data_IF_752763247391
#
_entry.id   IF_752763247391
#
_cell.length_a   1.000
_cell.length_b   1.000
_cell.length_c   1.000
_cell.angle_alpha   90.00
_cell.angle_beta   90.00
_cell.angle_gamma   90.00
#
_symmetry.space_group_name_H-M   'P 1'
#
loop_
_entity.id
_entity.type
_entity.pdbx_description
1 polymer ?
#
# COMPACT_ATOMS: atom_id res chain seq x y z
N UNK A 1 -6.24 -9.90 -12.25
CA UNK A 1 -5.07 -9.27 -12.87
C UNK A 1 -3.60 -10.22 -12.43
N UNK A 2 -3.67 -10.52 -10.89
CA UNK A 2 -2.85 -11.43 -10.63
C UNK A 2 -2.46 -12.82 -11.10
N UNK A 3 -3.90 -13.49 -11.81
CA UNK A 3 -4.48 -14.56 -12.14
C UNK A 3 -3.94 -14.27 -13.79
N UNK A 4 -3.69 -13.41 -14.39
CA UNK A 4 -3.04 -12.99 -15.70
C UNK A 4 -2.26 -13.52 -15.76
N UNK A 5 -1.49 -13.06 -14.95
CA UNK A 5 0.04 -12.93 -14.44
C UNK A 5 0.57 -14.30 -14.11
N UNK A 6 -0.24 -14.80 -13.59
CA UNK A 6 0.29 -16.25 -13.06
C UNK A 6 -0.46 -17.42 -14.14
N UNK A 7 -1.26 -17.06 -15.01
CA UNK A 7 -1.29 -18.06 -15.91
C UNK A 7 -0.41 -17.90 -17.16
N UNK A 8 0.24 -16.64 -17.19
CA UNK A 8 0.76 -16.10 -18.20
C UNK A 8 0.37 -15.96 -19.38
N UNK A 9 -0.60 -15.29 -18.99
CA UNK A 9 -1.48 -14.75 -20.17
C UNK A 9 -1.17 -13.46 -20.49
N UNK A 10 -0.54 -12.52 -19.42
CA UNK A 10 -0.02 -11.38 -19.32
C UNK A 10 1.50 -11.39 -18.99
N UNK A 11 2.60 -10.64 -19.29
CA UNK A 11 4.04 -11.27 -18.92
C UNK A 11 4.19 -10.43 -17.70
N UNK A 12 3.46 -9.08 -17.97
CA UNK A 12 3.57 -7.76 -16.81
C UNK A 12 2.62 -7.71 -16.17
N UNK A 13 2.67 -7.12 -14.76
CA UNK A 13 1.43 -6.56 -13.82
C UNK A 13 1.71 -5.28 -13.38
N UNK A 14 1.00 -4.46 -13.48
CA UNK A 14 1.49 -3.16 -12.90
C UNK A 14 0.11 -2.63 -11.52
N UNK A 15 -0.33 -3.30 -11.26
CA UNK A 15 -1.31 -3.08 -10.02
C UNK A 15 -1.89 -3.46 -9.85
N UNK A 16 -1.02 -5.58 -9.87
CA UNK A 16 -1.38 -6.21 -8.73
C UNK A 16 -0.97 -6.08 -7.77
N UNK A 17 -1.79 -6.94 -6.40
CA UNK A 17 -1.84 -6.18 -5.09
C UNK A 17 -1.04 -7.17 -4.45
N UNK A 18 -0.11 -7.31 -3.53
CA UNK A 18 0.76 -8.07 -3.07
C UNK A 18 -0.61 -9.03 -2.42
N UNK A 19 -1.20 -8.66 -1.57
CA UNK A 19 -2.73 -10.01 -1.14
C UNK A 19 -3.16 -11.09 -2.33
N UNK A 20 -2.95 -10.47 -3.41
CA UNK A 20 -3.04 -11.63 -4.30
C UNK A 20 -1.94 -12.13 -5.28
N UNK A 21 -0.55 -11.60 -4.98
CA UNK A 21 0.41 -12.21 -5.64
C UNK A 21 0.88 -13.29 -4.71
N UNK A 22 0.70 -13.16 -3.02
CA UNK A 22 1.28 -13.74 -2.19
C UNK A 22 0.78 -15.18 -1.98
N UNK A 23 -0.35 -15.76 -2.36
CA UNK A 23 -1.07 -16.81 -2.25
C UNK A 23 -0.46 -17.29 -3.52
N UNK A 24 -0.50 -17.39 -5.15
CA UNK A 24 0.39 -17.65 -5.56
C UNK A 24 1.55 -18.04 -5.76
N UNK A 25 2.58 -17.08 -5.11
CA UNK A 25 3.84 -17.78 -4.82
C UNK A 25 4.14 -18.95 -3.82
N UNK A 26 3.19 -18.89 -3.16
CA UNK A 26 2.85 -19.75 -2.04
C UNK A 26 2.21 -21.16 -3.05
N UNK A 27 1.56 -21.57 -3.70
CA UNK A 27 1.29 -22.34 -4.80
C UNK A 27 2.44 -22.68 -5.63
N UNK A 28 3.59 -22.28 -6.11
CA UNK A 28 4.10 -22.44 -6.48
C UNK A 28 4.79 -21.91 -7.74
N UNK A 29 3.96 -20.58 -7.98
CA UNK A 29 4.24 -19.63 -9.67
C UNK A 29 5.20 -18.69 -9.13
N UNK A 30 5.62 -19.01 -10.51
CA UNK A 30 7.22 -18.06 -10.50
C UNK A 30 6.84 -16.96 -10.73
N UNK A 31 6.29 -15.93 -10.25
CA UNK A 31 6.29 -14.56 -9.77
C UNK A 31 7.42 -13.72 -9.72
N UNK A 32 7.81 -12.79 -10.65
CA UNK A 32 9.08 -11.76 -9.78
C UNK A 32 8.27 -10.28 -9.84
N UNK A 33 8.48 -10.18 -8.46
CA UNK A 33 8.30 -8.88 -8.09
C UNK A 33 9.30 -7.78 -8.09
N UNK A 34 8.96 -6.66 -8.92
CA UNK A 34 9.58 -5.34 -9.20
C UNK A 34 8.88 -3.95 -8.15
N UNK A 35 10.18 -3.77 -6.99
CA UNK A 35 9.26 -2.89 -6.25
C UNK A 35 9.91 -1.25 -6.83
N UNK A 36 11.25 -1.52 -7.49
CA UNK A 36 11.57 0.02 -7.64
C UNK A 36 11.97 -0.19 -9.23
N UNK A 37 11.82 0.77 -9.92
CA UNK A 37 12.63 0.90 -11.40
C UNK A 37 14.24 1.97 -10.81
N UNK A 38 14.94 2.00 -11.73
CA UNK A 38 15.73 2.48 -12.02
C UNK A 38 15.64 4.36 -12.14
N UNK A 39 14.56 4.19 -13.09
CA UNK A 39 14.24 5.34 -13.60
C UNK A 39 13.39 6.33 -13.37
N UNK A 40 12.19 5.55 -12.17
CA UNK A 40 10.81 5.83 -11.92
C UNK A 40 11.26 6.33 -10.32
N UNK A 41 10.45 7.70 -10.03
CA UNK A 41 10.01 7.69 -8.02
C UNK A 41 9.33 6.37 -8.00
N UNK A 42 10.16 6.11 -6.84
CA UNK A 42 9.40 5.12 -5.67
C UNK A 42 8.45 5.25 -5.53
N UNK A 43 7.35 4.93 -5.08
CA UNK A 43 6.18 5.48 -4.33
C UNK A 43 5.74 5.11 -3.38
N UNK A 44 5.12 5.96 -2.43
CA UNK A 44 4.47 5.42 -1.26
C UNK A 44 2.99 5.73 -1.66
N UNK A 45 1.98 5.28 -0.46
CA UNK A 45 0.58 4.77 -0.29
C UNK A 45 0.55 4.65 1.59
N UNK A 46 -0.66 5.30 0.90
CA UNK A 46 -1.11 5.66 3.10
C UNK A 46 -1.41 4.05 3.62
N UNK A 47 -1.06 2.83 2.89
CA UNK A 47 -1.88 1.32 3.14
C UNK A 47 -3.19 1.24 2.82
N UNK A 48 -3.54 0.54 3.29
CA UNK A 48 -4.74 0.07 2.87
C UNK A 48 -5.80 0.80 3.83
N UNK A 49 -5.77 1.67 4.64
CA UNK A 49 -6.01 1.64 6.39
C UNK A 49 -6.17 3.08 6.79
N UNK A 50 -7.29 3.71 6.66
CA UNK A 50 -7.39 5.31 7.20
C UNK A 50 -8.85 4.67 8.74
N UNK A 51 -7.81 4.88 9.91
CA UNK A 51 -8.51 4.93 11.04
C UNK A 51 -9.54 6.33 11.60
N UNK A 52 -10.67 6.18 11.38
CA UNK A 52 -11.51 7.25 11.32
C UNK A 52 -12.52 7.22 12.99
N UNK A 53 -12.68 8.18 13.27
CA UNK A 53 -13.79 8.62 14.64
C UNK A 53 -14.77 9.00 13.78
N UNK A 54 -15.96 8.47 14.05
CA UNK A 54 -17.11 9.25 13.39
C UNK A 54 -17.68 10.14 15.08
N UNK A 55 -17.80 11.10 14.41
CA UNK A 55 -18.77 12.54 15.47
C UNK A 55 -20.08 11.68 15.92
N UNK A 56 -19.97 12.19 17.24
CA UNK A 56 -21.77 11.40 17.40
C UNK A 56 -21.74 9.97 17.67
N UNK A 57 -20.84 9.27 17.67
CA UNK A 57 -20.84 7.84 17.76
C UNK A 57 -21.71 7.20 18.77
N UNK A 58 -22.12 6.73 18.53
CA UNK A 58 -22.99 5.61 19.94
C UNK A 58 -22.65 5.24 20.98
N UNK A 59 -21.40 4.56 20.51
CA UNK A 59 -20.64 4.24 21.72
C UNK A 59 -19.23 5.30 21.97
N UNK A 60 -18.58 6.33 22.27
CA UNK A 60 -18.16 7.34 22.34
C UNK A 60 -16.77 7.11 23.03
N UNK A 61 -16.73 6.06 24.41
CA UNK A 61 -15.94 6.07 25.22
C UNK A 61 -15.47 4.64 24.63
N UNK A 62 -16.22 4.13 23.63
CA UNK A 62 -16.13 2.70 23.16
C UNK A 62 -15.19 2.76 22.37
N UNK A 63 -15.36 3.64 21.21
CA UNK A 63 -14.50 4.27 20.21
C UNK A 63 -13.08 4.74 20.40
N UNK A 64 -13.01 5.51 21.39
CA UNK A 64 -12.18 6.21 22.21
C UNK A 64 -11.12 4.83 22.19
N UNK A 65 -11.72 4.03 23.22
CA UNK A 65 -10.85 2.69 23.69
C UNK A 65 -10.07 2.00 22.72
N UNK A 66 -10.78 1.54 21.60
CA UNK A 66 -10.35 0.97 20.59
C UNK A 66 -9.21 1.66 19.71
N UNK A 67 -9.76 2.80 19.11
CA UNK A 67 -8.52 3.64 18.55
C UNK A 67 -7.17 3.66 19.29
N UNK A 68 -6.95 4.64 20.73
CA UNK A 68 -6.17 4.48 22.11
C UNK A 68 -5.45 2.49 21.82
N UNK A 69 -6.15 1.61 21.51
CA UNK A 69 -5.34 0.40 21.49
C UNK A 69 -4.92 -0.26 20.30
N UNK A 70 -5.88 0.15 19.03
CA UNK A 70 -5.23 -0.38 18.51
C UNK A 70 -4.16 0.60 17.56
N UNK A 71 -4.41 1.74 17.90
CA UNK A 71 -2.79 2.60 17.73
C UNK A 71 -1.60 2.42 18.70
N UNK A 72 -1.64 1.15 19.67
CA UNK A 72 -0.44 1.24 20.51
C UNK A 72 0.63 0.01 19.63
N UNK A 73 1.07 0.06 20.07
CA UNK A 73 2.16 -1.20 19.89
C UNK A 73 1.94 -2.43 19.49
N UNK A 74 1.24 -2.80 19.98
CA UNK A 74 0.91 -3.82 20.14
C UNK A 74 -0.49 -4.37 19.27
N UNK A 75 -1.87 -3.31 19.44
CA UNK A 75 -2.45 -3.24 18.47
C UNK A 75 -1.59 -3.13 17.13
N UNK A 76 -1.39 -2.25 16.72
CA UNK A 76 -0.81 -1.72 15.79
C UNK A 76 0.40 -3.06 14.51
N UNK A 77 0.67 -3.59 15.79
CA UNK A 77 2.02 -4.45 15.41
C UNK A 77 1.20 -5.72 14.84
N UNK A 78 0.02 -6.62 15.60
CA UNK A 78 -0.57 -7.58 15.41
C UNK A 78 -1.11 -7.28 14.42
N UNK A 79 -1.95 -5.75 13.67
CA UNK A 79 -2.48 -6.03 12.48
C UNK A 79 -1.53 -5.47 11.42
N UNK A 80 0.03 -5.40 11.21
CA UNK A 80 0.58 -4.97 10.37
C UNK A 80 1.24 -6.52 10.43
N UNK A 81 1.96 -7.00 11.46
CA UNK A 81 2.33 -8.65 11.15
C UNK A 81 0.89 -9.60 10.25
N UNK A 82 -0.34 -9.64 11.05
CA UNK A 82 -1.42 -9.94 10.19
C UNK A 82 -2.04 -10.13 9.12
N UNK A 83 -1.60 -8.28 7.87
CA UNK A 83 -1.62 -7.81 7.32
C UNK A 83 -0.68 -7.73 5.60
N UNK A 84 0.55 -7.97 6.86
CA UNK A 84 1.55 -7.96 5.86
C UNK A 84 1.86 -6.78 5.33
N UNK A 85 1.77 -5.80 6.46
CA UNK A 85 2.78 -4.40 5.53
C UNK A 85 2.99 -3.41 6.72
N UNK A 86 3.82 -2.30 6.72
CA UNK A 86 4.80 -1.73 7.48
C UNK A 86 3.74 -0.74 8.11
N UNK A 87 4.01 -0.02 9.12
CA UNK A 87 3.24 0.15 10.00
C UNK A 87 4.01 1.55 9.96
N UNK A 88 3.15 2.97 10.38
CA UNK A 88 3.63 4.58 11.09
C UNK A 88 4.58 4.46 11.46
N UNK A 89 4.45 3.40 13.03
CA UNK A 89 5.02 3.35 14.34
C UNK A 89 6.32 2.69 13.97
N UNK A 90 8.09 3.88 14.58
CA UNK A 90 8.52 3.21 14.26
C UNK A 90 9.54 2.39 15.53
N UNK A 91 8.72 1.92 16.39
CA UNK A 91 9.03 1.28 17.53
C UNK A 91 8.52 -0.49 17.08
N UNK A 92 7.61 -0.54 15.83
CA UNK A 92 7.52 -2.06 15.85
C UNK A 92 8.73 -2.80 14.95
N UNK A 93 8.88 -3.97 15.27
CA UNK A 93 9.69 -4.89 14.41
C UNK A 93 9.33 -5.23 12.82
N UNK A 94 9.32 -4.83 12.11
CA UNK A 94 8.86 -5.04 10.82
C UNK A 94 10.00 -6.52 10.25
N UNK A 95 11.07 -7.02 10.38
CA UNK A 95 12.00 -8.11 10.23
C UNK A 95 11.45 -9.19 9.06
N UNK A 96 10.22 -9.48 9.89
CA UNK A 96 9.42 -10.81 9.32
C UNK A 96 8.61 -9.81 8.01
N UNK A 97 8.70 -8.77 7.53
CA UNK A 97 7.51 -8.43 6.75
C UNK A 97 8.92 -8.52 4.88
N UNK A 98 7.79 -8.37 3.70
CA UNK A 98 8.57 -8.76 2.13
C UNK A 98 9.51 -7.42 2.64
N UNK A 99 10.79 -7.02 2.41
CA UNK A 99 11.47 -6.41 1.89
C UNK A 99 11.35 -4.99 1.05
N UNK A 100 10.54 -5.58 0.09
CA UNK A 100 9.85 -4.85 -0.87
C UNK A 100 8.98 -4.12 -0.23
N UNK A 101 8.46 -4.07 0.47
CA UNK A 101 7.36 -3.40 1.43
C UNK A 101 8.00 -2.24 2.38
N UNK A 102 9.08 -2.59 2.88
CA UNK A 102 10.05 -1.15 3.52
C UNK A 102 10.20 -0.42 2.95
N UNK A 103 9.61 0.89 3.41
CA UNK A 103 10.74 1.88 3.16
C UNK A 103 11.90 2.02 2.85
N UNK A 104 12.34 2.56 1.80
CA UNK A 104 13.65 2.73 2.09
C UNK A 104 14.95 4.49 2.42
N UNK A 105 15.54 4.20 3.47
CA UNK A 105 16.17 5.33 3.95
C UNK A 105 17.14 6.13 2.81
N UNK A 106 16.50 7.52 2.61
CA UNK A 106 17.19 8.22 1.91
C UNK A 106 16.85 8.17 0.31
N UNK A 107 15.51 7.65 0.59
CA UNK A 107 14.74 7.50 -1.19
C UNK A 107 13.55 8.53 -1.25
N UNK A 108 13.89 9.54 -1.97
CA UNK A 108 12.94 10.09 -2.53
C UNK A 108 11.29 9.72 -3.04
N UNK A 109 10.41 9.56 -2.36
CA UNK A 109 9.17 8.80 -2.71
C UNK A 109 8.47 9.84 -3.21
N UNK A 110 7.45 9.41 -4.60
CA UNK A 110 6.34 10.33 -4.53
C UNK A 110 4.96 9.58 -3.74
N UNK A 111 4.42 10.08 -2.83
CA UNK A 111 3.38 9.91 -1.82
C UNK A 111 2.06 10.06 -2.48
N UNK A 112 1.60 8.79 -2.87
CA UNK A 112 0.00 9.25 -3.96
C UNK A 112 -1.12 9.23 -2.95
N UNK A 113 -0.87 9.44 -1.60
CA UNK A 113 -1.86 9.86 -0.90
C UNK A 113 -1.86 11.57 -0.33
N UNK A 114 -0.43 11.87 -0.63
CA UNK A 114 0.15 13.48 -0.43
C UNK A 114 -1.87 14.58 -0.80
N UNK A 115 -2.02 14.84 0.23
CA UNK A 115 -2.83 16.06 0.51
C UNK A 115 -3.56 16.76 -1.30
N UNK A 116 -1.93 17.73 -1.53
CA UNK A 116 -2.58 18.06 -3.01
C UNK A 116 -2.77 17.28 -3.79
N UNK A 117 -1.67 16.03 -3.93
CA UNK A 117 -2.15 15.21 -4.88
C UNK A 117 -3.27 15.02 -5.13
N UNK A 118 -4.01 14.73 -4.00
CA UNK A 118 -5.10 13.94 -3.62
C UNK A 118 -6.20 15.21 -4.28
N UNK A 119 -6.07 16.14 -4.31
CA UNK A 119 -6.97 17.34 -4.60
C UNK A 119 -7.06 17.91 -5.39
N UNK A 120 -5.77 18.47 -6.06
CA UNK A 120 -5.91 18.78 -7.58
C UNK A 120 -4.81 18.31 -8.81
N UNK A 121 -3.73 17.49 -7.84
CA UNK A 121 -2.82 17.30 -8.78
C UNK A 121 -3.23 15.93 -9.42
N UNK A 122 -3.91 14.93 -9.23
CA UNK A 122 -4.83 13.80 -9.53
C UNK A 122 -5.35 14.22 -10.91
N UNK A 123 -6.38 15.68 -10.83
CA UNK A 123 -7.28 16.33 -11.47
C UNK A 123 -6.28 16.42 -12.88
N UNK A 124 -5.40 17.35 -12.45
CA UNK A 124 -4.45 18.40 -13.13
C UNK A 124 -4.37 16.84 -14.15
N UNK A 125 -3.38 16.23 -13.83
CA UNK A 125 -2.73 15.19 -14.60
C UNK A 125 -3.50 13.53 -15.10
N UNK A 126 -5.04 13.58 -14.88
CA UNK A 126 -6.13 12.67 -15.69
C UNK A 126 -6.12 12.79 -16.74
N UNK A 127 -5.93 14.18 -17.42
CA UNK A 127 -5.48 14.63 -18.88
C UNK A 127 -4.66 13.90 -19.44
N UNK A 128 -3.47 14.48 -19.21
CA UNK A 128 -2.49 14.04 -20.05
C UNK A 128 -1.91 12.48 -19.93
N UNK A 129 -2.60 11.50 -18.57
CA UNK A 129 -2.47 10.34 -18.50
C UNK A 129 -3.16 9.76 -19.58
N UNK A 130 -4.70 10.47 -19.69
CA UNK A 130 -5.64 9.87 -20.64
C UNK A 130 -5.15 9.80 -22.39
N UNK A 131 -4.23 11.32 -22.73
CA UNK A 131 -3.58 11.21 -23.92
C UNK A 131 -2.60 10.21 -23.69
N UNK A 132 -1.69 9.94 -23.20
CA UNK A 132 -0.69 9.12 -23.72
C UNK A 132 -1.43 7.42 -23.48
N UNK A 133 -2.86 7.21 -22.94
CA UNK A 133 -3.23 6.32 -23.16
C UNK A 133 -3.90 5.75 -24.48
N UNK A 134 -4.33 6.96 -25.11
CA UNK A 134 -5.45 6.69 -26.47
C UNK A 134 -4.16 6.78 -27.33
N UNK A 135 -2.84 7.32 -27.39
CA UNK A 135 -1.49 7.71 -28.48
C UNK A 135 -1.67 8.42 -28.92
N UNK A 136 -2.12 9.70 -28.47
CA UNK A 136 -2.27 11.03 -28.89
C UNK A 136 -1.04 11.91 -28.36
#
# INVERSE_FOLDING_TARGET
MSDWLARGTQPICLSCREDDVRPLIKDGFKILEIFLLADMPASVNGSPWMLTLANRAPNPKAAQLFANWILSKEGLGTYARGFGSVSLRTDIDEANLNPGNLPKKGVKYFDDTDWNWIVTGRQENREKVWQVLKGK
#
